data_IF_970420699989
#
_entry.id   IF_970420699989
#
_cell.length_a   1.000
_cell.length_b   1.000
_cell.length_c   1.000
_cell.angle_alpha   90.00
_cell.angle_beta   90.00
_cell.angle_gamma   90.00
#
_symmetry.space_group_name_H-M   'P 1'
#
loop_
_entity.id
_entity.type
_entity.pdbx_description
1 polymer ?
#
# COMPACT_ATOMS: atom_id res chain seq x y z
N UNK A 1 5.07 -10.59 23.44
CA UNK A 1 4.27 -11.60 23.07
C UNK A 1 3.83 -10.26 21.72
N UNK A 2 4.46 -11.28 20.36
CA UNK A 2 5.06 -10.56 19.17
C UNK A 2 3.93 -10.40 18.41
N UNK A 3 3.19 -8.67 17.59
CA UNK A 3 2.39 -9.20 16.97
C UNK A 3 2.56 -9.32 16.05
N UNK A 4 3.88 -9.53 15.47
CA UNK A 4 4.36 -9.89 14.46
C UNK A 4 3.66 -11.22 13.55
N UNK A 5 3.17 -12.32 14.62
CA UNK A 5 2.44 -13.52 14.31
C UNK A 5 1.28 -13.06 14.05
N UNK A 6 0.77 -11.82 14.16
CA UNK A 6 -1.44 -12.24 13.90
C UNK A 6 -0.87 -11.87 12.51
N UNK A 7 -2.43 -12.60 12.18
CA UNK A 7 -2.76 -12.90 10.92
C UNK A 7 -3.73 -12.19 10.44
N UNK A 8 -4.37 -11.30 9.64
CA UNK A 8 -5.06 -10.23 9.37
C UNK A 8 -6.02 -10.91 8.15
N UNK A 9 -7.16 -10.51 8.20
CA UNK A 9 -8.52 -10.89 6.94
C UNK A 9 -8.06 -9.82 6.17
N UNK A 10 -9.01 -9.98 5.00
CA UNK A 10 -8.90 -8.69 4.11
C UNK A 10 -9.68 -7.54 4.71
N UNK A 11 -10.85 -7.94 5.41
CA UNK A 11 -11.75 -6.98 6.03
C UNK A 11 -11.47 -6.57 6.93
N UNK A 12 -10.06 -7.12 8.52
CA UNK A 12 -9.37 -6.56 9.42
C UNK A 12 -8.22 -5.61 8.43
N UNK A 13 -7.81 -5.70 7.62
CA UNK A 13 -6.80 -5.08 7.10
C UNK A 13 -7.38 -4.11 6.12
N UNK A 14 -8.77 -4.02 5.49
CA UNK A 14 -9.51 -2.80 4.78
C UNK A 14 -9.81 -2.08 5.94
N UNK A 15 -10.60 -2.10 7.26
CA UNK A 15 -10.83 -1.54 8.46
C UNK A 15 -9.69 -0.52 9.16
N UNK A 16 -8.27 -1.32 8.83
CA UNK A 16 -7.16 -0.75 9.65
C UNK A 16 -6.56 0.24 8.63
N UNK A 17 -6.94 0.17 7.35
CA UNK A 17 -6.66 0.89 6.47
C UNK A 17 -7.19 1.98 5.83
N UNK A 18 -8.33 2.20 6.27
CA UNK A 18 -9.69 3.12 5.99
C UNK A 18 -9.48 3.18 4.47
N UNK A 19 -10.11 1.71 4.46
CA UNK A 19 -10.29 1.79 2.26
C UNK A 19 -11.55 0.91 2.45
N UNK A 20 -12.07 0.85 1.40
CA UNK A 20 -13.40 -0.19 0.68
C UNK A 20 -12.55 -1.44 0.78
N UNK A 21 -12.78 -2.59 1.27
CA UNK A 21 -12.02 -4.07 0.75
C UNK A 21 -12.04 -4.47 -0.96
N UNK A 22 -13.07 -3.33 -1.74
CA UNK A 22 -13.12 -3.66 -2.83
C UNK A 22 -11.85 -3.33 -3.56
N UNK A 23 -10.97 -2.27 -2.67
CA UNK A 23 -10.18 -1.52 -2.86
C UNK A 23 -8.65 -2.18 -2.25
N UNK A 24 -8.96 -3.20 -1.79
CA UNK A 24 -8.11 -4.27 -1.59
C UNK A 24 -7.56 -5.47 -1.98
N UNK A 25 -8.97 -5.69 -3.14
CA UNK A 25 -9.01 -6.71 -3.91
C UNK A 25 -8.63 -6.35 -5.48
N UNK A 26 -8.43 -4.92 -5.72
CA UNK A 26 -7.98 -4.24 -6.97
C UNK A 26 -6.13 -4.35 -6.71
N UNK A 27 -5.89 -3.74 -5.63
CA UNK A 27 -4.66 -4.17 -5.64
C UNK A 27 -4.04 -5.17 -5.31
N UNK A 28 -4.25 -5.92 -4.86
CA UNK A 28 -3.94 -7.75 -4.74
C UNK A 28 -3.99 -7.96 -6.50
N UNK A 29 -5.03 -7.78 -7.08
CA UNK A 29 -5.27 -8.07 -9.05
C UNK A 29 -4.24 -7.07 -9.60
N UNK A 30 -3.84 -5.43 -8.94
CA UNK A 30 -2.69 -4.98 -9.88
C UNK A 30 -1.18 -5.29 -9.27
N UNK A 31 -1.04 -6.02 -8.19
CA UNK A 31 0.17 -6.48 -7.40
C UNK A 31 0.76 -5.15 -6.76
N UNK A 32 0.15 -4.31 -6.16
CA UNK A 32 -0.12 -2.86 -5.76
C UNK A 32 0.35 -3.17 -3.96
N UNK A 33 -0.51 -4.31 -3.42
CA UNK A 33 -1.31 -4.07 -1.99
C UNK A 33 0.17 -4.68 -1.18
N UNK A 34 -0.52 -5.17 -0.16
CA UNK A 34 0.86 -6.17 0.50
C UNK A 34 0.49 -7.43 0.73
N UNK A 35 1.31 -8.14 0.74
CA UNK A 35 1.72 -9.85 0.43
C UNK A 35 0.85 -10.44 1.18
N UNK A 36 -0.26 -11.24 0.72
CA UNK A 36 -1.07 -11.95 1.59
C UNK A 36 -1.12 -13.19 0.67
N UNK A 37 -1.05 -14.21 1.74
CA UNK A 37 -1.11 -15.59 1.31
C UNK A 37 -2.52 -16.00 1.27
N UNK A 38 -2.78 -17.39 0.65
CA UNK A 38 -4.09 -18.09 0.45
C UNK A 38 -3.81 -19.43 1.31
N UNK A 39 -5.58 -19.17 2.14
CA UNK A 39 -5.56 -20.22 3.33
C UNK A 39 -6.92 -20.82 2.41
N UNK A 40 -6.64 -22.00 2.12
CA UNK A 40 -7.84 -22.57 1.15
C UNK A 40 -8.62 -21.19 0.30
N UNK A 41 -9.82 -21.29 0.44
CA UNK A 41 -10.60 -19.85 -0.06
C UNK A 41 -10.58 -18.91 0.58
N UNK A 42 -9.97 -18.77 1.41
CA UNK A 42 -9.58 -17.11 2.02
C UNK A 42 -7.98 -16.83 2.12
N UNK A 43 -8.22 -15.51 2.24
CA UNK A 43 -6.84 -14.67 2.33
C UNK A 43 -6.09 -14.37 3.52
N UNK A 44 -5.39 -14.13 3.69
CA UNK A 44 -4.44 -13.59 4.88
C UNK A 44 -3.43 -13.03 4.80
N UNK A 45 -3.17 -12.24 5.74
CA UNK A 45 -1.90 -11.12 5.38
C UNK A 45 -1.43 -10.93 6.89
N UNK A 46 0.12 -11.39 6.63
CA UNK A 46 1.06 -11.38 8.30
C UNK A 46 0.72 -9.50 8.38
N UNK A 47 1.08 -9.39 10.11
CA UNK A 47 1.15 -8.03 10.12
C UNK A 47 2.76 -7.46 9.47
N UNK A 48 3.31 -8.13 9.76
CA UNK A 48 4.86 -8.09 8.86
C UNK A 48 4.89 -7.45 7.83
N UNK A 49 4.21 -8.21 7.12
CA UNK A 49 3.85 -7.88 5.40
C UNK A 49 3.23 -6.36 5.72
N UNK A 50 2.55 -6.58 6.24
CA UNK A 50 1.16 -5.27 5.93
C UNK A 50 2.06 -3.97 6.21
N UNK A 51 3.34 -3.95 7.57
CA UNK A 51 3.92 -2.92 7.95
C UNK A 51 4.77 -2.95 6.61
N UNK A 52 5.65 -3.86 6.45
CA UNK A 52 6.76 -3.45 4.94
C UNK A 52 6.14 -2.97 3.82
N UNK A 53 4.91 -3.40 3.64
CA UNK A 53 4.36 -2.60 2.75
C UNK A 53 4.30 -1.61 2.41
N UNK A 54 3.58 -0.88 3.77
CA UNK A 54 3.31 0.46 4.17
C UNK A 54 4.79 1.33 4.60
N UNK A 55 5.50 0.70 4.61
CA UNK A 55 7.04 1.51 4.88
C UNK A 55 7.48 1.49 3.42
N UNK A 56 7.62 0.69 2.27
CA UNK A 56 7.83 0.86 0.97
C UNK A 56 6.89 1.84 0.21
N UNK A 57 5.47 1.86 0.56
CA UNK A 57 4.83 2.44 -0.26
C UNK A 57 5.11 4.11 0.86
N UNK A 58 5.33 4.27 2.39
CA UNK A 58 5.80 6.00 2.52
C UNK A 58 7.33 6.24 1.57
N UNK A 59 8.58 5.62 1.73
CA UNK A 59 9.52 5.91 1.11
C UNK A 59 9.23 5.93 -0.42
N UNK A 60 8.34 5.21 -1.12
CA UNK A 60 8.16 5.43 -2.60
C UNK A 60 7.40 7.19 -2.85
N UNK A 61 6.25 7.12 -2.14
CA UNK A 61 5.67 8.58 -1.67
C UNK A 61 6.08 9.63 -1.77
N UNK A 62 7.57 9.32 -1.33
CA UNK A 62 8.59 10.72 -1.05
C UNK A 62 9.55 10.91 -2.16
N UNK A 63 9.47 9.53 -2.72
CA UNK A 63 10.38 9.48 -4.32
C UNK A 63 9.44 10.58 -5.41
N UNK A 64 8.41 9.70 -5.63
CA UNK A 64 6.97 10.37 -6.41
C UNK A 64 6.76 12.02 -6.02
N UNK A 65 6.33 12.39 -4.67
CA UNK A 65 6.26 13.84 -4.42
C UNK A 65 7.53 14.50 -4.83
N UNK A 66 8.68 14.10 -4.69
CA UNK A 66 9.80 14.76 -5.15
C UNK A 66 9.65 15.05 -6.38
N UNK A 67 9.39 13.70 -7.45
CA UNK A 67 9.47 14.27 -8.83
C UNK A 67 8.14 14.76 -9.48
N UNK A 68 6.98 15.12 -8.82
CA UNK A 68 6.35 15.67 -9.18
C UNK A 68 5.84 17.65 -8.79
N UNK A 69 6.59 17.61 -7.85
CA UNK A 69 7.38 19.03 -7.39
C UNK A 69 8.46 19.67 -8.15
N UNK A 70 9.54 18.71 -9.09
CA UNK A 70 10.50 19.37 -9.92
C UNK A 70 9.62 19.36 -11.22
N UNK A 71 8.66 18.44 -11.31
CA UNK A 71 8.27 18.69 -13.07
C UNK A 71 7.03 20.06 -12.89
N UNK A 72 6.51 20.30 -11.53
CA UNK A 72 5.67 21.52 -11.59
C UNK A 72 6.73 22.48 -11.38
N UNK A 73 8.13 23.15 -11.14
CA UNK A 73 8.77 23.55 -11.08
C UNK A 73 9.55 24.30 -12.67
N UNK A 74 9.63 23.40 -13.64
CA UNK A 74 9.91 22.89 -14.62
C UNK A 74 9.15 23.83 -15.50
N UNK A 75 7.62 23.58 -15.48
CA UNK A 75 6.59 23.81 -16.40
C UNK A 75 6.25 25.49 -16.21
N UNK A 76 6.32 25.56 -14.96
CA UNK A 76 6.42 27.39 -14.48
C UNK A 76 7.22 28.62 -15.16
N UNK A 77 8.68 28.35 -15.92
CA UNK A 77 9.48 28.95 -16.39
C UNK A 77 9.13 29.09 -18.41
N UNK A 78 8.07 28.41 -18.73
CA UNK A 78 7.67 28.24 -20.17
C UNK A 78 7.20 29.15 -20.52
N UNK A 79 6.58 30.41 -19.99
CA UNK A 79 6.03 31.61 -20.77
C UNK A 79 6.64 32.64 -21.45
N UNK A 80 7.05 32.67 -22.98
CA UNK A 80 7.72 33.37 -23.25
C UNK A 80 6.82 33.85 -23.98
#
# INVERSE_FOLDING_TARGET
MTDSERLLTAEELAAFLDVPIKTLYMWRYRGEGPVGFRVGRHVRYRWSDVERWIGARVRAAEVQQKSDRKRARTRAGSRR
#
